data_IF_197629804979
#
_entry.id   IF_197629804979
#
_cell.length_a   1.000
_cell.length_b   1.000
_cell.length_c   1.000
_cell.angle_alpha   90.00
_cell.angle_beta   90.00
_cell.angle_gamma   90.00
#
_symmetry.space_group_name_H-M   'P 1'
#
loop_
_entity.id
_entity.type
_entity.pdbx_description
1 polymer ?
#
# COMPACT_ATOMS: atom_id res chain seq x y z
N UNK A 1 40.72 9.41 -24.04
CA UNK A 1 40.38 9.37 -25.44
C UNK A 1 39.38 7.96 -26.03
N UNK A 2 38.79 6.73 -25.35
CA UNK A 2 38.28 5.41 -25.46
C UNK A 2 36.63 5.86 -26.08
N UNK A 3 36.13 6.64 -25.07
CA UNK A 3 34.88 7.32 -25.56
C UNK A 3 34.55 7.74 -27.34
N UNK A 4 35.87 8.65 -27.48
CA UNK A 4 35.79 9.62 -28.43
C UNK A 4 36.15 8.37 -30.15
N UNK A 5 36.00 7.52 -30.01
CA UNK A 5 36.59 6.78 -31.31
C UNK A 5 38.25 6.99 -31.63
N UNK A 6 38.81 6.51 -30.81
CA UNK A 6 40.27 6.78 -30.35
C UNK A 6 41.31 6.27 -31.59
N UNK A 7 40.86 5.35 -32.51
CA UNK A 7 41.69 4.69 -33.57
C UNK A 7 42.38 5.51 -34.33
N UNK A 8 41.63 6.17 -34.94
CA UNK A 8 41.20 7.56 -36.22
C UNK A 8 42.63 8.76 -36.11
N UNK A 9 42.32 9.02 -33.94
CA UNK A 9 42.47 10.60 -34.00
C UNK A 9 43.79 10.26 -33.18
N UNK A 10 43.96 9.08 -32.31
CA UNK A 10 45.39 8.72 -32.12
C UNK A 10 46.52 8.41 -33.00
N UNK A 11 45.91 7.38 -34.48
CA UNK A 11 46.78 7.87 -35.47
C UNK A 11 47.12 8.78 -35.67
N UNK A 12 46.64 9.63 -35.76
CA UNK A 12 46.87 11.52 -36.20
C UNK A 12 48.11 11.70 -35.24
N UNK A 13 47.47 11.75 -34.05
CA UNK A 13 48.38 12.47 -32.95
C UNK A 13 49.97 11.68 -32.87
N UNK A 14 49.76 10.00 -33.02
CA UNK A 14 51.06 9.54 -33.32
C UNK A 14 51.82 10.29 -34.74
N UNK A 15 50.80 10.16 -35.66
CA UNK A 15 51.99 11.08 -36.85
C UNK A 15 52.86 12.54 -36.54
N UNK A 16 51.79 13.24 -36.04
CA UNK A 16 52.08 14.51 -35.95
C UNK A 16 53.31 14.52 -34.92
N UNK A 17 53.89 13.14 -34.07
CA UNK A 17 55.22 13.14 -33.11
C UNK A 17 54.73 13.93 -31.82
N UNK A 18 53.56 14.20 -31.38
CA UNK A 18 53.27 14.93 -30.27
C UNK A 18 53.94 14.10 -29.10
N UNK A 19 55.11 14.45 -28.04
CA UNK A 19 55.79 14.06 -26.88
C UNK A 19 54.85 13.80 -25.61
N UNK A 20 54.93 12.72 -25.03
CA UNK A 20 54.23 12.92 -23.77
C UNK A 20 54.93 14.50 -22.67
N UNK A 21 53.80 15.19 -22.68
CA UNK A 21 54.39 16.54 -21.76
C UNK A 21 54.18 17.38 -22.86
N UNK A 22 53.68 17.72 -24.01
CA UNK A 22 53.89 19.22 -24.67
C UNK A 22 52.19 19.06 -24.95
N UNK A 23 52.24 20.82 -24.43
CA UNK A 23 50.55 21.04 -24.71
C UNK A 23 49.81 21.27 -26.32
N UNK A 24 49.40 20.56 -26.76
CA UNK A 24 48.31 20.22 -27.64
C UNK A 24 47.42 21.76 -27.60
N UNK A 25 48.06 22.60 -28.97
CA UNK A 25 46.85 23.76 -29.24
C UNK A 25 46.05 23.72 -30.61
N UNK A 26 46.44 22.37 -31.44
CA UNK A 26 46.15 22.35 -32.88
C UNK A 26 44.11 22.53 -32.84
N UNK A 27 43.89 23.41 -33.68
CA UNK A 27 42.52 23.84 -33.52
C UNK A 27 41.53 22.78 -33.87
N UNK A 28 41.57 21.72 -35.11
CA UNK A 28 41.33 20.56 -35.15
C UNK A 28 41.05 19.71 -33.93
N UNK A 29 41.69 19.28 -33.32
CA UNK A 29 41.53 18.48 -32.18
C UNK A 29 40.61 19.33 -31.16
N UNK A 30 41.11 20.30 -30.98
CA UNK A 30 40.00 21.30 -29.78
C UNK A 30 38.25 21.28 -30.67
N UNK A 31 38.59 21.19 -31.61
CA UNK A 31 36.85 21.14 -32.44
C UNK A 31 36.55 19.28 -32.26
N UNK A 32 37.21 18.74 -32.75
CA UNK A 32 37.27 17.34 -32.52
C UNK A 32 36.79 17.03 -31.12
N UNK A 33 37.43 17.37 -30.10
CA UNK A 33 36.88 17.37 -28.80
C UNK A 33 35.81 17.69 -28.08
N UNK A 34 35.46 19.39 -29.04
CA UNK A 34 33.96 19.53 -28.84
C UNK A 34 33.18 18.85 -29.57
N UNK A 35 33.21 18.52 -30.26
CA UNK A 35 31.89 17.47 -31.52
C UNK A 35 32.06 16.14 -30.43
N UNK A 36 32.41 15.37 -29.66
CA UNK A 36 32.73 14.69 -29.08
C UNK A 36 32.28 15.00 -27.52
N UNK A 37 32.45 15.60 -27.11
CA UNK A 37 31.74 16.72 -25.97
C UNK A 37 30.21 16.45 -26.24
N UNK A 38 29.97 17.47 -27.57
CA UNK A 38 28.42 17.55 -27.83
C UNK A 38 28.14 15.59 -28.16
N UNK A 39 28.32 15.17 -28.56
CA UNK A 39 27.34 13.98 -29.09
C UNK A 39 27.48 13.37 -27.36
N UNK A 40 28.68 13.06 -26.53
CA UNK A 40 28.17 12.27 -25.25
C UNK A 40 27.33 13.02 -24.49
N UNK A 41 27.11 14.53 -24.75
CA UNK A 41 26.32 15.42 -24.42
C UNK A 41 24.36 15.31 -25.10
N UNK A 42 24.76 14.59 -26.06
CA UNK A 42 23.36 14.22 -26.54
C UNK A 42 22.76 13.08 -26.15
N UNK A 43 23.86 12.02 -25.89
CA UNK A 43 23.69 11.13 -25.87
C UNK A 43 22.73 11.45 -24.30
N UNK A 44 23.81 11.35 -23.63
CA UNK A 44 23.13 11.81 -22.15
C UNK A 44 21.98 12.40 -22.15
N UNK A 45 21.53 13.68 -23.01
CA UNK A 45 20.33 14.32 -23.15
C UNK A 45 19.22 13.27 -23.40
N UNK A 46 19.62 12.53 -24.92
CA UNK A 46 18.28 11.05 -25.29
C UNK A 46 18.15 10.26 -23.76
N UNK A 47 19.25 9.81 -23.01
CA UNK A 47 18.55 8.82 -21.93
C UNK A 47 17.58 9.73 -20.59
N UNK A 48 18.24 11.01 -20.65
CA UNK A 48 17.08 11.57 -19.66
C UNK A 48 15.93 12.00 -20.01
N UNK A 49 15.84 12.51 -21.06
CA UNK A 49 14.60 12.87 -21.99
C UNK A 49 13.73 11.46 -22.11
N UNK A 50 13.70 10.35 -22.41
CA UNK A 50 13.55 8.76 -22.29
C UNK A 50 12.92 9.01 -20.80
N UNK A 51 13.40 8.84 -19.75
CA UNK A 51 13.21 8.63 -18.56
C UNK A 51 12.26 9.48 -18.14
N UNK A 52 12.19 11.06 -18.59
CA UNK A 52 11.65 12.32 -18.08
C UNK A 52 10.35 11.49 -18.75
N UNK A 53 10.07 10.76 -20.35
CA UNK A 53 8.82 10.74 -20.63
C UNK A 53 7.75 9.39 -19.99
N UNK A 54 9.01 8.66 -19.56
CA UNK A 54 8.26 8.14 -18.45
C UNK A 54 7.79 8.48 -17.30
N UNK A 55 8.12 8.87 -16.43
CA UNK A 55 7.98 9.99 -15.06
C UNK A 55 6.61 10.67 -15.27
N UNK A 56 6.62 11.27 -16.51
CA UNK A 56 5.67 12.14 -16.87
C UNK A 56 4.58 11.60 -17.16
N UNK A 57 4.05 9.79 -17.31
CA UNK A 57 2.97 9.12 -17.27
C UNK A 57 2.69 9.38 -15.59
N UNK A 58 3.28 9.04 -15.06
CA UNK A 58 3.30 8.62 -13.36
C UNK A 58 2.86 10.01 -13.12
N UNK A 59 3.41 10.94 -13.58
CA UNK A 59 2.98 12.75 -12.71
C UNK A 59 1.34 12.58 -13.07
N UNK A 60 0.73 12.70 -14.91
CA UNK A 60 -0.15 12.81 -15.32
C UNK A 60 -1.21 11.52 -13.81
N UNK A 61 -0.79 10.93 -13.64
CA UNK A 61 -1.76 9.60 -12.96
C UNK A 61 -1.99 9.99 -11.65
N UNK A 62 -0.55 10.82 -10.76
CA UNK A 62 -0.47 11.49 -9.45
C UNK A 62 -1.41 13.20 -9.62
N UNK A 63 -1.56 13.43 -10.45
CA UNK A 63 -2.23 14.54 -10.59
C UNK A 63 -3.85 14.33 -10.37
N UNK A 64 -4.19 13.76 -11.16
CA UNK A 64 -6.02 13.04 -11.00
C UNK A 64 -5.97 12.47 -9.49
N UNK A 65 -5.16 11.64 -8.95
CA UNK A 65 -5.56 11.00 -7.86
C UNK A 65 -5.10 11.89 -6.85
N UNK A 66 -4.16 12.05 -6.70
CA UNK A 66 -4.04 13.82 -5.81
C UNK A 66 -4.94 14.81 -5.80
N UNK A 67 -5.50 14.73 -6.96
CA UNK A 67 -7.20 15.57 -6.76
C UNK A 67 -8.07 15.62 -6.68
N UNK A 68 -8.62 13.95 -7.14
CA UNK A 68 -9.25 14.02 -5.90
C UNK A 68 -9.26 12.78 -4.59
N UNK A 69 -8.08 12.64 -4.62
CA UNK A 69 -7.66 13.30 -2.75
C UNK A 69 -8.06 14.38 -1.72
N UNK A 70 -7.34 15.01 -2.60
CA UNK A 70 -7.80 16.93 -1.85
C UNK A 70 -9.51 17.22 -1.92
N UNK A 71 -9.76 17.08 -3.21
CA UNK A 71 -11.65 16.96 -3.18
C UNK A 71 -12.08 16.68 -1.93
N UNK A 72 -11.87 15.13 -1.58
CA UNK A 72 -12.59 14.48 -0.55
C UNK A 72 -11.83 15.24 1.01
N UNK A 73 -10.94 15.67 1.03
CA UNK A 73 -10.32 16.17 2.21
C UNK A 73 -10.97 17.51 2.73
N UNK A 74 -11.08 18.38 1.64
CA UNK A 74 -11.55 19.67 1.70
C UNK A 74 -13.31 19.78 1.35
N UNK A 75 -13.45 19.45 1.13
CA UNK A 75 -15.04 18.94 1.43
C UNK A 75 -15.97 18.78 2.23
N UNK A 76 -17.01 19.51 3.18
CA UNK A 76 -18.06 19.24 3.79
C UNK A 76 -19.03 18.09 3.83
N UNK A 77 -19.14 17.75 2.47
CA UNK A 77 -20.30 16.99 1.69
C UNK A 77 -20.17 15.85 0.68
N UNK A 78 -19.93 14.94 0.90
CA UNK A 78 -19.50 14.30 -0.26
C UNK A 78 -20.47 12.97 -1.03
N UNK A 79 -22.12 13.68 -0.86
CA UNK A 79 -23.05 12.92 -1.21
C UNK A 79 -23.07 12.75 -2.76
N UNK A 80 -22.66 14.18 -3.54
CA UNK A 80 -22.64 14.16 -5.08
C UNK A 80 -21.64 13.02 -5.32
N UNK A 81 -20.90 13.04 -4.59
CA UNK A 81 -19.58 12.41 -5.11
C UNK A 81 -20.32 10.64 -4.84
N UNK A 82 -20.79 10.26 -4.03
CA UNK A 82 -20.87 9.18 -3.85
C UNK A 82 -22.11 8.31 -4.42
N UNK A 83 -23.21 9.81 -5.11
CA UNK A 83 -24.30 8.96 -6.00
C UNK A 83 -23.13 8.68 -7.52
N UNK A 84 -22.35 9.61 -7.50
CA UNK A 84 -21.58 9.38 -9.28
C UNK A 84 -21.12 8.03 -9.31
N UNK A 85 -20.04 7.97 -7.89
CA UNK A 85 -19.74 6.41 -7.69
C UNK A 85 -20.79 5.36 -7.89
N UNK A 86 -21.88 5.95 -7.76
CA UNK A 86 -23.08 4.62 -7.61
C UNK A 86 -23.57 4.44 -8.88
N UNK A 87 -23.77 5.20 -9.91
CA UNK A 87 -23.81 5.56 -11.10
C UNK A 87 -23.05 4.46 -11.87
N UNK A 88 -21.38 5.41 -11.87
CA UNK A 88 -20.21 4.78 -12.62
C UNK A 88 -20.44 3.33 -12.09
N UNK A 89 -20.06 2.78 -11.02
CA UNK A 89 -19.93 1.00 -11.14
C UNK A 89 -21.44 0.62 -11.43
N UNK A 90 -22.49 0.81 -11.51
CA UNK A 90 -23.47 0.47 -11.41
C UNK A 90 -23.25 -0.09 -13.37
N UNK A 91 -22.88 1.57 -13.79
CA UNK A 91 -22.59 1.15 -15.18
C UNK A 91 -21.97 0.35 -15.95
N UNK A 92 -20.58 0.18 -15.36
CA UNK A 92 -19.12 -0.54 -15.55
C UNK A 92 -20.18 -2.09 -15.64
N UNK A 93 -20.23 -2.63 -13.71
CA UNK A 93 -21.14 -4.08 -13.93
C UNK A 93 -21.95 -4.24 -14.91
N UNK A 94 -23.25 -3.50 -15.24
CA UNK A 94 -24.09 -3.71 -16.38
C UNK A 94 -23.62 -3.63 -17.29
N UNK A 95 -22.41 -2.69 -17.86
CA UNK A 95 -21.64 -2.92 -19.55
C UNK A 95 -21.87 -4.65 -19.45
N UNK A 96 -20.56 -5.33 -18.41
CA UNK A 96 -20.12 -6.56 -18.63
C UNK A 96 -21.31 -7.67 -18.94
N UNK A 97 -22.72 -7.33 -18.25
CA UNK A 97 -23.61 -8.41 -18.43
C UNK A 97 -24.40 -7.93 -19.46
N UNK A 98 -24.94 -7.03 -19.83
CA UNK A 98 -25.44 -6.08 -21.09
C UNK A 98 -24.50 -5.35 -22.10
N UNK A 99 -23.82 -5.98 -22.80
CA UNK A 99 -23.07 -5.22 -24.01
C UNK A 99 -23.89 -3.96 -24.84
N UNK A 100 -23.26 -3.44 -25.00
CA UNK A 100 -24.39 -2.39 -26.04
C UNK A 100 -24.86 -2.72 -27.49
N UNK A 101 -24.27 -3.90 -27.63
CA UNK A 101 -24.56 -4.29 -29.19
C UNK A 101 -24.86 -5.68 -29.34
N UNK A 102 -25.42 -6.04 -28.01
CA UNK A 102 -26.42 -7.07 -27.68
C UNK A 102 -27.44 -7.15 -27.92
N UNK A 103 -28.36 -8.54 -27.64
CA UNK A 103 -30.02 -8.61 -28.00
C UNK A 103 -30.63 -8.84 -26.40
N UNK A 104 -31.55 -7.72 -26.48
CA UNK A 104 -31.89 -7.73 -25.00
C UNK A 104 -32.14 -9.49 -24.06
N UNK A 105 -32.49 -10.49 -25.11
CA UNK A 105 -32.87 -11.74 -24.51
C UNK A 105 -31.33 -12.32 -24.31
N UNK A 106 -29.69 -11.96 -24.90
CA UNK A 106 -28.57 -12.25 -24.27
C UNK A 106 -27.98 -11.52 -23.28
N UNK A 107 -28.82 -10.69 -22.71
CA UNK A 107 -28.50 -9.86 -21.28
C UNK A 107 -28.83 -10.78 -19.74
N UNK A 108 -27.70 -11.08 -19.24
CA UNK A 108 -27.62 -11.79 -17.97
C UNK A 108 -27.71 -10.51 -16.96
N UNK A 109 -28.94 -10.21 -16.88
CA UNK A 109 -29.49 -9.21 -15.97
C UNK A 109 -29.82 -9.77 -14.38
N UNK A 110 -29.55 -11.44 -14.06
CA UNK A 110 -29.59 -12.00 -13.16
C UNK A 110 -27.96 -11.96 -12.64
N UNK A 111 -27.38 -12.27 -13.28
CA UNK A 111 -26.00 -11.97 -13.47
C UNK A 111 -25.54 -10.41 -13.01
N UNK A 112 -25.61 -9.70 -13.55
CA UNK A 112 -25.18 -8.34 -13.11
C UNK A 112 -26.06 -8.21 -10.97
N UNK A 113 -27.35 -8.87 -11.45
CA UNK A 113 -28.03 -7.98 -9.92
C UNK A 113 -27.50 -8.78 -8.62
N UNK A 114 -26.55 -10.13 -9.26
CA UNK A 114 -25.73 -10.85 -8.48
C UNK A 114 -24.79 -10.56 -7.90
N UNK A 115 -23.43 -9.50 -8.73
CA UNK A 115 -22.49 -8.81 -8.38
C UNK A 115 -22.83 -7.42 -7.88
N UNK A 116 -24.00 -7.43 -8.05
CA UNK A 116 -24.07 -5.59 -7.39
C UNK A 116 -24.68 -5.94 -6.19
N UNK A 117 -25.25 -7.08 -5.67
CA UNK A 117 -25.41 -7.65 -4.54
C UNK A 117 -24.37 -8.17 -3.50
N UNK A 118 -23.26 -8.37 -4.07
CA UNK A 118 -22.14 -8.31 -3.46
C UNK A 118 -21.55 -6.94 -3.08
N UNK A 119 -21.70 -5.81 -4.29
CA UNK A 119 -21.00 -4.87 -3.59
C UNK A 119 -21.74 -4.39 -2.48
N UNK A 120 -22.94 -3.41 -3.08
CA UNK A 120 -24.35 -2.75 -2.18
C UNK A 120 -24.79 -3.69 -0.75
N UNK A 121 -24.08 -5.23 -0.60
CA UNK A 121 -25.18 -5.99 0.65
C UNK A 121 -26.39 -6.09 0.68
N UNK A 122 -27.28 -5.83 -0.28
CA UNK A 122 -28.70 -6.48 -0.64
C UNK A 122 -29.30 -6.86 -1.81
N UNK A 123 -30.63 -7.19 -2.14
CA UNK A 123 -31.36 -8.03 -3.64
C UNK A 123 -32.08 -6.69 -3.88
N UNK A 124 -31.49 -6.94 -5.51
CA UNK A 124 -31.73 -5.93 -6.40
C UNK A 124 -33.54 -6.64 -7.09
N UNK A 125 -34.52 -6.13 -6.78
CA UNK A 125 -36.18 -6.73 -6.86
C UNK A 125 -36.43 -6.04 -8.30
N UNK A 126 -36.04 -7.57 -9.34
CA UNK A 126 -36.52 -7.21 -11.09
C UNK A 126 -37.79 -7.00 -10.86
N UNK A 127 -38.58 -8.02 -10.33
CA UNK A 127 -40.12 -8.07 -10.36
C UNK A 127 -40.69 -7.12 -10.49
N UNK A 128 -40.42 -5.75 -10.36
CA UNK A 128 -40.67 -4.57 -10.41
C UNK A 128 -41.28 -4.05 -12.04
N UNK A 129 -39.64 -4.69 -12.43
CA UNK A 129 -40.02 -4.27 -13.90
C UNK A 129 -40.83 -5.25 -14.89
N UNK A 130 -41.71 -4.68 -15.75
CA UNK A 130 -42.31 -4.91 -16.65
C UNK A 130 -41.32 -5.58 -17.65
N UNK A 131 -42.50 -6.83 -18.41
CA UNK A 131 -41.43 -7.29 -19.31
C UNK A 131 -41.03 -6.60 -20.47
N UNK A 132 -41.22 -5.28 -20.98
CA UNK A 132 -40.80 -4.24 -21.80
C UNK A 132 -39.81 -3.17 -21.21
N UNK A 133 -39.76 -3.26 -20.09
CA UNK A 133 -39.05 -2.67 -19.18
C UNK A 133 -37.32 -3.31 -19.23
N UNK A 134 -37.78 -4.58 -18.89
CA UNK A 134 -36.48 -5.86 -18.91
C UNK A 134 -35.80 -5.59 -20.33
N UNK A 135 -36.40 -5.09 -21.00
CA UNK A 135 -35.82 -5.06 -22.49
C UNK A 135 -35.49 -3.92 -23.18
N UNK A 136 -35.13 -3.07 -22.03
CA UNK A 136 -35.15 -1.27 -22.26
C UNK A 136 -33.67 -1.36 -21.83
N UNK A 137 -32.77 -1.12 -21.98
CA UNK A 137 -31.37 -1.49 -21.36
C UNK A 137 -31.07 0.35 -20.12
N UNK A 138 -31.26 1.21 -20.70
CA UNK A 138 -31.80 2.37 -19.56
C UNK A 138 -32.92 2.23 -18.34
N UNK A 139 -33.67 1.63 -19.03
CA UNK A 139 -34.78 1.09 -17.67
C UNK A 139 -34.29 0.15 -16.30
N UNK A 140 -33.41 -0.81 -17.06
CA UNK A 140 -33.04 -1.90 -16.78
C UNK A 140 -31.93 -0.80 -15.36
N UNK A 141 -31.09 -0.10 -15.96
CA UNK A 141 -29.60 0.66 -15.44
C UNK A 141 -30.16 1.73 -14.25
N UNK A 142 -31.45 2.60 -14.82
CA UNK A 142 -31.99 3.46 -14.13
C UNK A 142 -32.48 2.70 -13.21
N UNK A 143 -33.11 1.70 -12.75
CA UNK A 143 -33.55 0.64 -11.55
C UNK A 143 -32.50 0.61 -10.65
N UNK A 144 -31.53 -0.16 -11.43
CA UNK A 144 -30.80 -0.09 -10.32
C UNK A 144 -29.91 0.53 -9.52
N UNK A 145 -29.90 1.66 -10.25
CA UNK A 145 -29.26 3.30 -10.02
C UNK A 145 -30.06 3.76 -8.73
N UNK A 146 -31.54 3.70 -8.97
CA UNK A 146 -32.66 4.05 -8.16
C UNK A 146 -32.31 3.27 -7.21
N UNK A 147 -32.59 2.16 -7.11
CA UNK A 147 -32.92 1.40 -5.55
C UNK A 147 -31.46 1.52 -5.02
N UNK A 148 -30.32 1.45 -5.45
CA UNK A 148 -28.85 1.56 -4.77
C UNK A 148 -28.75 2.75 -4.20
N UNK A 149 -29.55 4.07 -4.60
CA UNK A 149 -29.14 5.49 -4.31
C UNK A 149 -30.08 5.38 -2.89
N UNK A 150 -31.12 4.79 -2.99
CA UNK A 150 -32.52 5.03 -2.02
C UNK A 150 -31.80 3.99 -0.97
N UNK A 151 -30.92 2.54 -1.11
CA UNK A 151 -30.58 2.37 0.22
C UNK A 151 -29.66 2.62 0.42
N UNK A 152 -28.46 3.43 0.18
CA UNK A 152 -27.42 4.23 0.65
C UNK A 152 -28.41 5.48 1.52
N UNK A 153 -29.27 6.48 0.99
CA UNK A 153 -29.83 7.17 1.83
C UNK A 153 -30.86 6.63 2.85
N UNK A 154 -31.21 5.55 2.96
CA UNK A 154 -32.04 4.93 3.75
C UNK A 154 -31.01 4.44 5.03
N UNK A 155 -29.59 4.28 4.73
CA UNK A 155 -28.22 3.67 5.44
C UNK A 155 -27.46 5.27 5.67
N UNK A 156 -27.65 5.97 5.52
CA UNK A 156 -26.96 7.50 5.58
C UNK A 156 -28.38 8.16 7.18
N UNK A 157 -29.47 7.84 6.75
CA UNK A 157 -30.31 8.18 7.70
C UNK A 157 -29.68 7.43 9.19
N UNK A 158 -29.96 6.56 9.11
CA UNK A 158 -29.46 5.67 9.90
C UNK A 158 -28.29 6.24 11.01
N UNK A 159 -27.34 6.72 10.71
CA UNK A 159 -26.09 7.03 11.27
C UNK A 159 -25.89 8.46 11.31
N UNK A 160 -25.63 8.78 12.50
CA UNK A 160 -25.61 10.14 12.71
C UNK A 160 -24.30 11.19 11.53
N UNK A 161 -24.70 12.57 11.01
CA UNK A 161 -24.17 12.45 9.99
C UNK A 161 -22.61 13.06 9.73
N UNK A 162 -22.46 13.62 11.03
CA UNK A 162 -20.84 13.83 11.81
C UNK A 162 -19.97 12.42 11.27
N UNK A 163 -20.38 11.43 12.02
CA UNK A 163 -20.33 10.12 11.65
C UNK A 163 -19.85 9.64 10.70
N UNK A 164 -21.41 9.77 9.68
CA UNK A 164 -21.21 9.16 8.22
C UNK A 164 -20.35 9.81 7.44
N UNK A 165 -19.87 11.47 7.19
CA UNK A 165 -18.94 12.13 6.83
C UNK A 165 -17.40 11.25 7.21
N UNK A 166 -17.27 11.33 8.40
CA UNK A 166 -16.22 10.91 8.77
C UNK A 166 -15.92 9.46 8.28
N UNK A 167 -17.02 7.88 8.04
CA UNK A 167 -16.92 7.14 7.06
C UNK A 167 -16.71 7.16 6.32
N UNK A 168 -17.50 8.05 5.17
CA UNK A 168 -16.69 7.98 3.76
C UNK A 168 -15.66 8.48 3.84
N UNK A 169 -15.25 10.06 4.17
CA UNK A 169 -13.36 10.50 4.41
C UNK A 169 -12.66 9.13 4.26
N UNK A 170 -12.97 8.62 5.83
CA UNK A 170 -11.65 7.65 6.05
C UNK A 170 -11.78 6.41 4.72
N UNK A 171 -12.95 5.81 4.54
CA UNK A 171 -13.15 4.57 3.51
C UNK A 171 -12.52 5.19 2.34
N UNK A 172 -13.28 6.69 1.38
CA UNK A 172 -12.24 7.07 0.31
C UNK A 172 -11.07 7.17 0.51
N UNK A 173 -10.21 7.49 1.64
CA UNK A 173 -8.78 7.93 1.11
C UNK A 173 -8.18 6.77 1.35
N UNK A 174 -8.55 5.63 2.10
CA UNK A 174 -7.66 4.58 2.32
C UNK A 174 -7.81 3.59 1.54
N UNK A 175 -9.05 4.03 0.81
CA UNK A 175 -8.83 3.28 -0.70
C UNK A 175 -8.31 3.43 -1.36
N UNK A 176 -7.96 4.79 -1.82
CA UNK A 176 -7.35 5.70 -2.70
C UNK A 176 -6.02 5.55 -2.45
N UNK A 177 -5.69 5.57 -1.30
CA UNK A 177 -4.07 5.52 -0.72
C UNK A 177 -3.69 4.10 -0.99
N UNK A 178 -4.37 3.00 -0.52
CA UNK A 178 -3.85 1.63 -0.74
C UNK A 178 -3.91 1.20 -2.32
N UNK A 179 -4.75 1.38 -3.19
CA UNK A 179 -4.72 1.34 -4.46
C UNK A 179 -3.74 1.85 -5.11
N UNK A 180 -3.57 3.41 -4.79
CA UNK A 180 -2.49 3.98 -5.70
C UNK A 180 -1.15 3.53 -5.26
N UNK A 181 -1.08 2.92 -3.93
CA UNK A 181 0.66 2.16 -3.75
C UNK A 181 0.97 1.05 -4.02
N UNK A 182 -0.20 -0.14 -4.22
CA UNK A 182 0.05 -1.01 -5.04
C UNK A 182 -0.06 -0.76 -6.68
N UNK A 183 -1.19 0.41 -7.42
CA UNK A 183 -0.15 0.49 -8.95
C UNK A 183 0.72 1.29 -8.95
N UNK A 184 1.31 2.14 -7.99
CA UNK A 184 3.23 2.08 -8.19
C UNK A 184 3.88 1.86 -8.00
N UNK A 185 3.65 0.26 -7.72
CA UNK A 185 4.59 -1.27 -7.85
C UNK A 185 4.29 -1.68 -8.76
N UNK A 186 3.14 -1.86 -9.05
CA UNK A 186 3.16 -2.45 -10.53
C UNK A 186 3.85 -1.35 -11.83
N UNK A 187 3.91 -0.24 -11.92
CA UNK A 187 4.25 0.46 -13.10
C UNK A 187 5.67 0.73 -12.45
N UNK A 188 6.15 0.15 -11.19
CA UNK A 188 7.58 -0.16 -11.62
C UNK A 188 8.27 -1.83 -12.12
N UNK A 189 7.60 -2.49 -11.84
CA UNK A 189 7.46 -3.79 -12.06
C UNK A 189 7.65 -3.74 -14.22
N UNK A 190 6.56 -2.59 -14.20
CA UNK A 190 6.11 -2.74 -15.63
C UNK A 190 7.32 -1.71 -16.34
N UNK A 191 7.54 -1.02 -15.89
CA UNK A 191 8.97 -0.41 -16.41
C UNK A 191 10.47 -1.03 -16.51
N UNK A 192 10.24 -1.74 -15.22
CA UNK A 192 11.20 -2.67 -15.59
C UNK A 192 11.23 -4.30 -16.65
N UNK A 193 10.04 -4.49 -16.72
CA UNK A 193 9.97 -5.73 -17.89
C UNK A 193 9.61 -5.25 -19.55
N UNK A 194 9.22 -3.76 -19.30
CA UNK A 194 8.87 -3.05 -20.64
C UNK A 194 9.67 -3.71 -21.95
N UNK A 195 11.38 -3.61 -21.37
CA UNK A 195 12.42 -3.64 -22.63
C UNK A 195 12.42 -4.63 -23.30
N UNK A 196 11.88 -6.22 -23.22
CA UNK A 196 11.60 -7.09 -23.63
C UNK A 196 10.76 -7.11 -24.94
N UNK A 197 9.44 -6.25 -24.58
CA UNK A 197 8.62 -5.84 -26.55
C UNK A 197 9.63 -5.41 -27.21
N UNK A 198 10.71 -4.56 -27.15
CA UNK A 198 11.16 -3.99 -27.59
C UNK A 198 12.17 -5.60 -29.35
N UNK A 199 11.98 -6.92 -28.24
CA UNK A 199 12.40 -8.01 -29.28
C UNK A 199 11.06 -7.64 -30.29
N UNK A 200 9.92 -7.51 -30.35
CA UNK A 200 9.09 -7.70 -31.05
C UNK A 200 8.98 -6.50 -32.28
N UNK A 201 10.42 -5.70 -32.00
CA UNK A 201 10.00 -4.49 -32.92
C UNK A 201 9.07 -3.00 -32.07
N UNK A 202 8.28 -3.22 -31.56
CA UNK A 202 7.47 -2.05 -31.00
C UNK A 202 8.36 -1.45 -30.32
N UNK A 203 7.96 0.10 -30.26
CA UNK A 203 8.44 1.34 -29.11
C UNK A 203 8.50 1.10 -27.75
N UNK A 204 9.02 0.38 -27.13
CA UNK A 204 8.84 0.61 -25.49
C UNK A 204 8.09 1.27 -24.69
N UNK A 205 8.17 2.61 -25.04
CA UNK A 205 7.37 3.83 -23.95
C UNK A 205 6.32 3.79 -24.57
N UNK A 206 5.67 3.39 -26.00
CA UNK A 206 4.34 3.41 -26.33
C UNK A 206 3.56 2.11 -25.68
N UNK A 207 4.55 0.55 -25.86
CA UNK A 207 3.49 -0.23 -24.82
C UNK A 207 3.86 0.01 -23.52
N UNK A 208 4.74 1.28 -22.90
CA UNK A 208 4.20 1.46 -21.27
C UNK A 208 3.64 2.51 -21.11
N UNK A 209 3.03 3.63 -22.00
CA UNK A 209 1.77 4.25 -22.04
C UNK A 209 0.54 3.82 -22.58
N UNK A 210 0.32 2.70 -23.09
CA UNK A 210 -0.86 1.98 -22.89
C UNK A 210 -0.89 1.49 -22.21
N UNK A 211 -0.20 0.23 -21.47
CA UNK A 211 -0.25 -0.51 -20.55
C UNK A 211 -0.60 -0.30 -19.36
N UNK A 212 -0.01 0.97 -18.75
CA UNK A 212 0.57 1.74 -18.07
C UNK A 212 -0.96 2.99 -17.62
N UNK A 213 -1.89 3.16 -18.56
CA UNK A 213 -2.87 3.32 -18.81
C UNK A 213 -4.17 2.79 -18.71
N UNK A 214 -4.55 1.96 -19.48
CA UNK A 214 -4.87 0.43 -18.65
C UNK A 214 -5.32 0.40 -16.99
N UNK A 215 -3.86 -0.08 -16.43
CA UNK A 215 -3.89 0.06 -15.10
C UNK A 215 -4.08 0.85 -14.59
N UNK A 216 -3.68 1.83 -15.06
CA UNK A 216 -4.48 3.18 -14.40
C UNK A 216 -6.26 3.17 -14.17
N UNK A 217 -6.97 2.64 -15.35
CA UNK A 217 -7.91 2.95 -15.65
C UNK A 217 -8.81 1.82 -14.47
N UNK A 218 -8.48 0.47 -14.26
CA UNK A 218 -8.65 -0.42 -14.02
C UNK A 218 -8.54 -0.09 -12.22
N UNK A 219 -7.56 0.47 -11.98
CA UNK A 219 -7.00 0.70 -10.76
C UNK A 219 -8.30 1.86 -10.13
N UNK A 220 -8.25 2.77 -11.07
CA UNK A 220 -9.72 3.77 -10.96
C UNK A 220 -11.27 2.92 -10.43
N UNK A 221 -11.58 1.85 -11.40
CA UNK A 221 -12.34 1.22 -10.97
C UNK A 221 -12.75 0.56 -9.82
N UNK A 222 -11.73 0.01 -9.54
CA UNK A 222 -11.32 -0.79 -8.53
C UNK A 222 -11.02 -0.29 -7.12
N UNK A 223 -10.82 1.17 -7.58
CA UNK A 223 -11.38 2.00 -5.50
C UNK A 223 -12.84 2.13 -5.86
N UNK A 224 -13.70 2.63 -6.91
CA UNK A 224 -14.63 3.13 -6.54
C UNK A 224 -15.91 1.67 -5.96
N UNK A 225 -15.23 0.44 -6.41
CA UNK A 225 -15.97 -0.43 -6.31
C UNK A 225 -15.86 -0.82 -4.97
N UNK A 226 -14.45 -0.64 -4.25
CA UNK A 226 -13.99 -0.54 -2.84
C UNK A 226 -14.24 0.11 -1.71
N UNK A 227 -14.82 1.16 -2.30
CA UNK A 227 -15.39 2.69 -1.92
C UNK A 227 -16.79 1.91 -1.60
N UNK A 228 -17.49 1.58 -2.67
CA UNK A 228 -19.11 1.36 -2.08
C UNK A 228 -19.17 0.34 -1.33
N UNK A 229 -18.07 -0.88 -1.81
CA UNK A 229 -18.42 -2.08 -0.50
C UNK A 229 -18.11 -1.61 0.38
N UNK A 230 -16.74 -1.20 0.95
CA UNK A 230 -16.62 -0.50 1.92
C UNK A 230 -17.54 0.28 2.70
N UNK A 231 -18.33 0.94 1.56
CA UNK A 231 -19.33 2.10 2.60
C UNK A 231 -20.35 1.20 3.23
N UNK A 232 -21.04 0.30 2.24
CA UNK A 232 -22.45 -0.65 2.53
C UNK A 232 -21.56 -1.47 3.79
N UNK A 233 -20.35 -2.15 3.68
CA UNK A 233 -20.36 -3.15 4.28
C UNK A 233 -19.97 -2.86 5.95
N UNK A 234 -19.24 -1.87 5.99
CA UNK A 234 -18.94 -1.06 7.15
C UNK A 234 -20.03 -1.47 8.34
N UNK A 235 -19.64 -2.15 9.65
CA UNK A 235 -20.72 -1.73 11.10
C UNK A 235 -19.73 -0.91 11.85
N UNK A 236 -21.12 -0.36 12.23
CA UNK A 236 -21.16 1.06 13.21
C UNK A 236 -21.42 0.47 14.23
N UNK A 237 -20.40 0.09 15.04
CA UNK A 237 -21.16 -0.73 16.26
C UNK A 237 -21.52 0.88 17.37
N UNK A 238 -22.76 0.46 17.65
CA UNK A 238 -23.17 2.35 18.35
C UNK A 238 -22.57 1.64 19.58
N UNK A 239 -22.37 3.05 20.44
CA UNK A 239 -21.40 3.17 21.50
C UNK A 239 -22.24 2.00 22.67
N UNK A 240 -23.45 1.99 22.45
CA UNK A 240 -24.37 1.85 23.91
C UNK A 240 -24.39 -0.09 23.60
N UNK A 241 -23.56 -0.60 22.29
CA UNK A 241 -23.23 -1.94 22.48
C UNK A 241 -21.76 -1.92 23.21
N UNK A 242 -20.74 -1.36 22.66
CA UNK A 242 -19.32 -1.33 23.14
C UNK A 242 -19.67 -1.74 24.68
N UNK A 243 -20.53 -0.91 25.64
CA UNK A 243 -20.24 -0.58 26.99
C UNK A 243 -20.94 -2.24 27.58
N UNK A 244 -21.57 -2.98 26.86
CA UNK A 244 -22.31 -4.34 26.97
C UNK A 244 -20.97 -5.27 26.59
N UNK A 245 -20.03 -5.06 26.09
CA UNK A 245 -18.83 -5.60 25.61
C UNK A 245 -17.72 -5.80 26.67
N UNK A 246 -17.94 -4.90 27.55
CA UNK A 246 -16.86 -4.58 28.81
C UNK A 246 -17.17 -5.84 29.36
N UNK A 247 -15.76 -7.11 29.17
CA UNK A 247 -16.31 -8.27 30.05
C UNK A 247 -15.86 -7.40 31.46
N UNK A 248 -17.37 -7.91 32.28
CA UNK A 248 -17.20 -7.58 33.49
C UNK A 248 -16.24 -8.39 34.37
N UNK A 249 -15.33 -7.29 35.21
CA UNK A 249 -13.95 -7.85 35.77
C UNK A 249 -14.34 -8.87 36.49
N UNK A 250 -14.28 -9.83 36.25
CA UNK A 250 -14.85 -11.03 37.68
C UNK A 250 -13.63 -10.66 38.38
N UNK A 251 -13.65 -9.52 39.43
CA UNK A 251 -12.77 -9.54 40.66
C UNK A 251 -12.63 -11.15 41.24
N UNK A 252 -11.64 -11.44 41.02
CA UNK A 252 -11.08 -12.82 41.15
C UNK A 252 -10.94 -12.54 42.91
N UNK A 253 -11.81 -13.08 43.34
CA UNK A 253 -11.59 -12.63 44.75
C UNK A 253 -10.39 -14.28 45.31
N UNK A 254 -9.28 -13.67 45.34
CA UNK A 254 -8.07 -14.51 46.09
C UNK A 254 -8.74 -15.22 47.39
N UNK A 255 -9.55 -16.35 46.71
CA UNK A 255 -9.72 -17.29 48.36
C UNK A 255 -8.84 -17.86 48.46
N UNK A 256 -7.86 -17.23 49.42
CA UNK A 256 -6.55 -17.86 50.62
C UNK A 256 -7.39 -19.07 50.83
N UNK A 257 -7.09 -20.27 50.21
CA UNK A 257 -7.12 -21.72 50.60
C UNK A 257 -5.77 -21.68 51.63
N UNK A 258 -5.61 -21.80 52.95
CA UNK A 258 -4.99 -22.02 54.01
C UNK A 258 -5.73 -23.54 54.19
N UNK A 259 -4.75 -24.29 53.49
CA UNK A 259 -4.70 -25.73 53.68
C UNK A 259 -3.30 -26.03 53.37
N UNK A 260 -2.75 -26.51 54.91
CA UNK A 260 -1.40 -27.33 55.06
C UNK A 260 -0.09 -25.53 55.93
N UNK A 261 -0.76 -25.59 57.08
CA UNK A 261 -0.13 -26.08 58.36
C UNK A 261 -1.23 -25.51 59.89
N UNK A 262 -1.62 -26.73 59.94
CA UNK A 262 -1.92 -26.87 61.74
C UNK A 262 -2.41 -28.51 62.10
N UNK A 263 -0.85 -29.04 61.96
CA UNK A 263 -0.40 -30.14 63.35
C UNK A 263 1.14 -30.06 62.79
N UNK A 264 1.94 -30.17 64.07
CA UNK A 264 1.77 -30.69 65.18
C UNK A 264 2.86 -29.57 65.67
N UNK A 265 3.24 -29.99 67.02
CA UNK A 265 3.60 -28.71 68.70
C UNK A 265 4.54 -28.19 68.45
N UNK A 266 4.64 -26.66 69.13
CA UNK A 266 6.14 -26.08 70.09
C UNK A 266 7.34 -27.01 70.10
N UNK A 267 8.46 -25.74 70.03
CA UNK A 267 10.04 -25.89 70.09
C UNK A 267 10.87 -24.85 70.13
N UNK A 268 10.69 -23.72 71.25
CA UNK A 268 11.60 -22.90 71.32
C UNK A 268 13.18 -22.58 70.83
N UNK A 269 13.74 -22.00 70.03
CA UNK A 269 15.15 -21.33 70.13
C UNK A 269 15.46 -20.40 68.81
N UNK A 270 15.91 -19.61 69.10
CA UNK A 270 17.27 -18.82 68.24
C UNK A 270 18.54 -19.52 68.52
N UNK A 271 19.57 -18.36 67.60
CA UNK A 271 19.85 -18.00 66.51
C UNK A 271 21.09 -19.06 65.70
N UNK A 272 20.94 -18.98 64.24
CA UNK A 272 21.82 -19.29 63.28
C UNK A 272 23.26 -20.16 63.45
N UNK A 273 23.99 -20.12 62.44
CA UNK A 273 24.40 -20.25 60.93
C UNK A 273 24.81 -21.47 60.30
N UNK A 274 24.76 -21.24 58.91
CA UNK A 274 26.55 -21.95 58.00
C UNK A 274 25.55 -23.31 57.04
N UNK A 275 26.00 -23.38 56.11
CA UNK A 275 25.74 -24.48 55.07
C UNK A 275 27.15 -25.45 55.69
N UNK A 276 27.25 -26.54 54.89
CA UNK A 276 26.71 -27.09 53.11
C UNK A 276 26.46 -27.86 52.58
N UNK A 277 26.45 -28.51 51.71
CA UNK A 277 27.03 -29.99 50.77
C UNK A 277 26.00 -31.60 51.36
N UNK A 278 26.27 -32.34 50.39
CA UNK A 278 26.72 -32.75 49.63
C UNK A 278 25.94 -33.75 49.09
N UNK A 279 25.72 -34.51 47.94
CA UNK A 279 25.58 -35.72 47.16
C UNK A 279 24.68 -36.48 47.44
N UNK A 280 24.11 -37.54 46.35
CA UNK A 280 24.51 -38.22 45.31
C UNK A 280 23.41 -38.94 44.71
N UNK A 281 23.53 -38.64 43.10
CA UNK A 281 22.73 -39.17 42.16
C UNK A 281 22.57 -40.69 41.95
N UNK A 282 22.48 -41.23 40.75
CA UNK A 282 21.96 -40.71 39.24
C UNK A 282 20.64 -41.76 38.86
N UNK A 283 19.96 -41.12 37.93
CA UNK A 283 20.27 -40.80 36.74
C UNK A 283 19.14 -40.58 35.62
N UNK A 284 19.64 -40.06 34.20
CA UNK A 284 18.75 -39.88 33.05
C UNK A 284 17.36 -38.96 32.53
N UNK A 285 18.62 -37.78 32.01
CA UNK A 285 18.36 -37.45 30.90
C UNK A 285 16.88 -36.40 30.31
N UNK A 286 17.02 -35.49 30.20
CA UNK A 286 17.15 -34.29 29.39
C UNK A 286 16.86 -32.70 29.77
N UNK A 287 18.00 -31.78 29.43
CA UNK A 287 17.54 -30.88 30.12
C UNK A 287 17.31 -29.58 29.10
N UNK A 288 16.31 -28.89 29.16
CA UNK A 288 15.83 -27.62 28.68
C UNK A 288 17.12 -26.37 28.89
N UNK A 289 17.79 -25.85 28.00
CA UNK A 289 18.31 -24.26 28.39
C UNK A 289 17.40 -23.58 28.95
N UNK A 290 17.35 -23.29 30.50
CA UNK A 290 16.95 -22.28 31.47
C UNK A 290 17.68 -20.87 30.80
N UNK A 291 16.62 -19.38 30.65
CA UNK A 291 17.59 -18.59 30.26
C UNK A 291 18.25 -17.54 31.53
N UNK A 292 19.60 -17.39 31.32
CA UNK A 292 20.09 -16.64 32.44
C UNK A 292 19.16 -14.72 32.27
N UNK A 293 19.19 -15.09 33.99
CA UNK A 293 18.84 -13.84 34.93
C UNK A 293 19.56 -13.32 34.43
N UNK A 294 19.59 -11.83 33.89
CA UNK A 294 20.99 -10.63 33.71
C UNK A 294 21.10 -9.79 35.03
N UNK A 295 22.10 -9.80 35.93
CA UNK A 295 22.03 -8.84 36.67
C UNK A 295 22.32 -7.79 36.95
N UNK A 296 22.01 -7.36 35.72
CA UNK A 296 22.78 -5.91 35.49
C UNK A 296 21.44 -5.03 34.75
N UNK A 297 21.20 -3.86 34.28
CA UNK A 297 20.06 -3.17 33.81
C UNK A 297 19.93 -3.23 32.73
N UNK A 298 19.37 -3.22 31.78
CA UNK A 298 19.44 -2.81 30.31
C UNK A 298 19.43 -1.35 29.85
N UNK A 299 20.44 -1.06 29.58
CA UNK A 299 21.26 0.41 28.99
C UNK A 299 20.40 0.65 27.74
N UNK A 300 19.49 1.71 28.32
CA UNK A 300 18.59 2.42 26.78
C UNK A 300 19.33 3.00 25.69
N UNK A 301 19.55 2.68 24.25
CA UNK A 301 19.94 3.61 23.39
C UNK A 301 20.21 5.05 23.32
N UNK A 302 19.64 5.59 24.23
CA UNK A 302 19.59 6.77 24.61
C UNK A 302 20.45 7.43 25.55
N UNK A 303 20.43 6.04 26.45
CA UNK A 303 20.76 6.91 28.16
C UNK A 303 22.50 6.92 28.18
N UNK A 304 23.28 7.69 29.42
CA UNK A 304 24.61 7.95 29.46
C UNK A 304 25.27 6.75 29.50
N UNK A 305 26.12 6.47 28.21
CA UNK A 305 26.76 5.20 28.12
C UNK A 305 27.68 5.20 29.66
N UNK A 306 27.26 4.02 29.50
CA UNK A 306 28.38 2.77 30.98
C UNK A 306 29.73 2.97 31.28
N UNK A 307 30.45 3.53 30.06
CA UNK A 307 31.64 3.67 30.00
C UNK A 307 32.22 5.18 30.54
N UNK A 308 31.58 5.70 30.85
CA UNK A 308 31.70 6.88 31.78
C UNK A 308 32.25 8.06 30.39
N UNK A 309 31.97 7.88 29.47
CA UNK A 309 32.10 9.15 28.43
C UNK A 309 31.24 10.02 28.10
N UNK A 310 30.18 10.25 29.00
CA UNK A 310 29.26 11.52 29.36
C UNK A 310 28.41 11.51 27.76
N UNK A 311 28.44 10.52 26.94
CA UNK A 311 28.24 10.57 25.35
C UNK A 311 26.70 9.46 25.63
N UNK A 312 25.86 9.55 24.65
CA UNK A 312 24.54 8.69 24.70
C UNK A 312 25.29 7.37 24.17
N UNK A 313 24.64 5.83 24.77
CA UNK A 313 24.61 4.50 24.42
C UNK A 313 25.19 4.94 22.98
N UNK A 314 24.07 5.19 21.62
CA UNK A 314 24.30 4.74 20.33
C UNK A 314 25.26 5.51 19.97
N UNK A 315 25.69 7.03 20.76
CA UNK A 315 26.75 7.19 19.96
C UNK A 315 28.17 6.87 21.00
N UNK A 316 28.44 5.79 21.47
CA UNK A 316 29.65 5.29 22.09
C UNK A 316 29.55 3.57 21.84
N UNK A 317 29.46 3.11 23.00
CA UNK A 317 29.73 1.56 22.89
C UNK A 317 28.24 0.55 21.90
N UNK A 318 27.49 1.31 21.72
CA UNK A 318 25.94 1.28 20.75
C UNK A 318 26.13 1.49 19.36
N UNK A 319 27.74 1.97 19.15
CA UNK A 319 28.24 2.56 18.16
C UNK A 319 27.99 1.64 16.55
N UNK A 320 27.94 0.28 16.84
CA UNK A 320 28.17 -0.89 15.81
C UNK A 320 27.57 -2.28 16.22
N UNK A 321 26.64 -2.16 16.59
CA UNK A 321 25.16 -2.69 17.04
C UNK A 321 23.79 -2.80 16.67
#
# INVERSE_FOLDING_TARGET
MRLFGSERISGVMDRLGAEEGEVITHPFITRAIEKSQKKVELYNFGIRKRLLEYDDVMNKQREVIYGRRNSILDTDDLDGMVHGLIDDVIDQVTEGFMPPESLPDEWDIGGAASELETIFLFKFDMSVLSEQETKEERAVIDHFRAEARKAFELRKSMIPADIMLQLEKMIMLQSIDEKWMDHLRELDNLREGIHFRSYAQKDPLVEYKQEAFQMFSEMVDDIDKTVLWGLFHARIDSPDKAERRRPRREVAMHRTVDAYAATQPAREAKPGPVAPGADIGPAASSAGTRPLQREEPKVGRNDPCPCGSGKKYKKCCGQGS
#
